data_IF_547105892653
#
_entry.id   IF_547105892653
#
_cell.length_a   1.000
_cell.length_b   1.000
_cell.length_c   1.000
_cell.angle_alpha   90.00
_cell.angle_beta   90.00
_cell.angle_gamma   90.00
#
_symmetry.space_group_name_H-M   'P 1'
#
loop_
_entity.id
_entity.type
_entity.pdbx_description
1 polymer ?
#
# COMPACT_ATOMS: atom_id res chain seq x y z
N UNK A 1 1.58 -3.29 5.33
CA UNK A 1 2.06 -5.39 5.45
C UNK A 1 0.52 -5.95 6.48
N UNK A 2 0.10 -6.69 6.77
CA UNK A 2 -0.77 -7.55 7.64
C UNK A 2 -1.00 -8.78 7.25
N UNK A 3 -1.86 -9.40 7.82
CA UNK A 3 -2.28 -10.39 7.82
C UNK A 3 -3.94 -11.01 7.81
N UNK A 4 -4.34 -12.13 7.41
CA UNK A 4 -5.97 -12.33 7.65
C UNK A 4 -6.27 -12.78 8.57
N UNK A 5 -6.86 -12.05 8.97
CA UNK A 5 -7.73 -12.71 10.21
C UNK A 5 -9.01 -13.71 10.03
N UNK A 6 -9.76 -13.55 8.87
CA UNK A 6 -11.17 -13.86 8.81
C UNK A 6 -11.38 -13.88 7.29
N UNK A 7 -11.68 -14.52 6.33
CA UNK A 7 -12.69 -14.43 5.19
C UNK A 7 -12.75 -13.40 4.69
N UNK A 8 -12.32 -12.63 3.99
CA UNK A 8 -12.31 -10.98 3.78
C UNK A 8 -12.19 -9.66 4.83
N UNK A 9 -11.39 -10.68 6.22
CA UNK A 9 -11.19 -9.42 6.73
C UNK A 9 -9.48 -9.39 6.83
N UNK A 10 -9.35 -8.03 6.65
CA UNK A 10 -7.77 -8.09 6.65
C UNK A 10 -6.90 -7.55 8.16
N UNK A 11 -6.05 -7.67 8.74
CA UNK A 11 -5.66 -6.52 9.94
C UNK A 11 -4.04 -5.96 9.08
N UNK A 12 -3.99 -4.64 8.90
CA UNK A 12 -2.74 -3.70 8.97
C UNK A 12 -2.15 -3.69 9.70
N UNK A 13 -1.15 -4.55 10.57
CA UNK A 13 -0.09 -4.47 11.72
C UNK A 13 1.12 -3.86 11.48
N UNK A 14 1.69 -3.33 9.93
CA UNK A 14 2.76 -3.39 9.47
C UNK A 14 2.82 -2.07 9.04
N UNK A 15 3.73 -1.16 8.99
CA UNK A 15 4.02 0.01 7.76
C UNK A 15 5.58 0.53 7.62
N UNK A 16 5.65 -0.30 6.44
CA UNK A 16 7.68 0.46 6.10
C UNK A 16 7.57 1.54 6.37
N UNK A 17 9.06 2.12 6.44
CA UNK A 17 9.23 3.45 6.02
C UNK A 17 9.21 4.19 4.65
N UNK A 18 9.71 4.35 3.90
CA UNK A 18 9.31 4.97 3.14
C UNK A 18 10.14 4.40 1.82
N UNK A 19 9.48 4.04 0.95
CA UNK A 19 10.50 3.24 -0.33
C UNK A 19 10.38 3.74 -1.45
N UNK A 20 11.83 4.93 -1.11
CA UNK A 20 11.74 5.76 -2.30
C UNK A 20 13.00 6.30 -2.73
N UNK A 21 13.34 6.46 -4.25
CA UNK A 21 14.83 6.77 -4.49
C UNK A 21 15.05 8.09 -4.67
N UNK A 22 15.68 8.62 -3.39
CA UNK A 22 15.90 10.08 -2.70
C UNK A 22 16.16 10.85 -4.15
N UNK A 23 16.91 10.22 -4.90
CA UNK A 23 17.42 11.51 -6.07
C UNK A 23 16.24 11.68 -7.38
N UNK A 24 15.18 10.75 -7.35
CA UNK A 24 13.94 10.59 -8.13
C UNK A 24 12.43 11.38 -7.69
N UNK A 25 12.60 11.82 -6.49
CA UNK A 25 11.57 12.08 -5.87
C UNK A 25 11.23 13.53 -6.12
N UNK A 26 9.94 13.86 -6.17
CA UNK A 26 9.78 15.53 -6.63
C UNK A 26 7.64 15.25 -5.96
N UNK A 27 7.78 16.67 -6.10
CA UNK A 27 6.58 17.06 -5.75
C UNK A 27 5.45 16.56 -6.56
N UNK A 28 5.52 16.47 -7.36
CA UNK A 28 4.43 15.75 -8.56
C UNK A 28 4.59 14.10 -8.31
N UNK A 29 5.63 13.66 -7.70
CA UNK A 29 5.18 11.91 -7.96
C UNK A 29 6.48 11.77 -6.74
N UNK A 30 6.91 10.32 -6.75
CA UNK A 30 7.84 9.24 -5.93
C UNK A 30 8.22 8.06 -7.12
N UNK A 31 9.27 7.43 -7.10
CA UNK A 31 9.89 6.32 -8.11
C UNK A 31 10.03 5.37 -6.57
N UNK A 32 9.26 5.07 -6.66
CA UNK A 32 9.24 3.17 -5.84
C UNK A 32 10.31 2.53 -5.79
N UNK A 33 11.23 1.98 -5.33
CA UNK A 33 12.43 1.44 -4.76
C UNK A 33 12.23 -0.16 -4.45
N UNK A 34 11.91 -0.32 -5.72
CA UNK A 34 11.48 -1.72 -5.84
C UNK A 34 12.44 -2.94 -4.95
N UNK A 35 13.67 -2.60 -4.60
CA UNK A 35 14.27 -3.47 -3.97
C UNK A 35 14.38 -3.44 -2.69
N UNK A 36 14.42 -1.95 -2.07
CA UNK A 36 13.87 -2.21 -0.63
C UNK A 36 12.67 -2.03 0.01
N UNK A 37 11.64 -1.82 -0.89
CA UNK A 37 10.65 -2.94 -0.52
C UNK A 37 10.49 -3.76 -0.61
N UNK A 38 11.01 -5.17 -1.69
CA UNK A 38 11.17 -6.22 -1.16
C UNK A 38 11.94 -7.06 -0.19
N UNK A 39 12.57 -6.28 0.26
CA UNK A 39 13.76 -6.81 1.32
C UNK A 39 12.89 -6.51 2.45
N UNK A 40 11.87 -4.96 2.43
CA UNK A 40 11.40 -5.14 3.75
C UNK A 40 9.67 -6.07 3.91
N UNK A 41 9.52 -6.49 2.63
CA UNK A 41 8.54 -7.69 2.34
C UNK A 41 9.08 -8.67 3.26
N UNK A 42 10.59 -9.37 2.39
CA UNK A 42 11.05 -10.05 2.89
C UNK A 42 11.31 -10.50 4.14
N UNK A 43 11.76 -9.45 4.89
CA UNK A 43 12.27 -9.56 6.43
C UNK A 43 10.91 -9.94 7.36
N UNK A 44 9.86 -8.92 6.94
CA UNK A 44 8.88 -8.79 7.62
C UNK A 44 7.90 -9.86 7.71
N UNK A 45 7.99 -10.86 6.64
CA UNK A 45 7.77 -12.43 6.09
C UNK A 45 7.98 -13.56 7.18
N UNK A 46 9.29 -12.98 6.88
CA UNK A 46 10.27 -14.06 7.93
C UNK A 46 10.17 -14.06 9.23
N UNK A 47 9.94 -12.69 9.91
CA UNK A 47 10.22 -12.63 11.25
C UNK A 47 9.04 -12.68 11.82
N UNK A 48 7.83 -12.54 11.23
CA UNK A 48 6.37 -12.63 11.80
C UNK A 48 6.01 -14.40 11.62
N UNK A 49 6.92 -15.43 11.25
CA UNK A 49 6.67 -16.71 10.74
C UNK A 49 5.80 -16.92 9.89
N UNK A 50 5.96 -16.17 8.65
CA UNK A 50 5.31 -16.44 7.58
C UNK A 50 3.64 -15.81 7.63
N UNK A 51 3.65 -14.97 8.21
CA UNK A 51 2.27 -14.45 8.60
C UNK A 51 2.04 -12.95 7.86
N UNK A 52 2.91 -12.29 8.20
CA UNK A 52 2.93 -10.54 8.02
C UNK A 52 2.96 -10.90 5.91
N UNK A 53 2.26 -10.57 5.35
CA UNK A 53 2.44 -10.27 3.74
C UNK A 53 1.83 -9.04 3.36
N UNK A 54 2.55 -8.69 2.31
CA UNK A 54 2.38 -7.42 1.54
C UNK A 54 1.03 -6.84 1.21
N UNK A 55 0.04 -6.13 1.86
CA UNK A 55 -0.87 -6.14 1.68
C UNK A 55 -1.11 -4.49 0.45
N UNK A 56 -0.30 -3.63 0.21
CA UNK A 56 -0.23 -2.77 -0.05
C UNK A 56 0.82 -1.50 -0.23
N UNK A 57 0.42 -0.26 -0.71
CA UNK A 57 1.52 0.83 -0.73
C UNK A 57 0.94 2.24 -0.24
N UNK A 58 1.78 3.19 0.53
CA UNK A 58 0.87 4.16 1.31
C UNK A 58 1.84 5.13 0.64
N UNK A 59 1.46 6.52 0.55
CA UNK A 59 2.13 7.54 0.24
C UNK A 59 1.22 9.11 0.66
N UNK A 60 2.24 10.27 0.92
CA UNK A 60 1.28 10.95 0.91
C UNK A 60 0.88 12.21 -0.38
N UNK A 61 -0.29 12.81 -0.14
CA UNK A 61 -0.05 14.22 -0.07
C UNK A 61 -0.69 15.47 0.17
N UNK A 62 -0.34 16.95 -0.40
CA UNK A 62 -0.36 17.82 0.05
C UNK A 62 -1.57 18.70 0.37
N UNK A 63 -2.40 17.63 0.43
CA UNK A 63 -4.25 17.58 0.02
C UNK A 63 -4.82 17.85 1.50
N UNK A 64 -5.97 18.28 1.81
CA UNK A 64 -6.44 18.00 2.97
C UNK A 64 -7.71 16.98 3.02
N UNK A 65 -7.54 16.56 1.98
CA UNK A 65 -8.81 15.15 1.87
C UNK A 65 -8.42 14.86 0.36
N UNK A 66 -7.47 13.87 0.23
CA UNK A 66 -6.61 13.31 -0.32
C UNK A 66 -7.69 12.24 -0.93
N UNK A 67 -7.49 11.81 -2.50
CA UNK A 67 -8.13 11.32 -3.39
C UNK A 67 -6.96 10.45 -4.23
N UNK A 68 -7.28 9.56 -5.09
CA UNK A 68 -6.08 8.80 -5.94
C UNK A 68 -6.31 9.29 -7.04
N UNK A 69 -4.94 9.86 -7.57
CA UNK A 69 -4.96 10.56 -8.89
C UNK A 69 -4.45 9.22 -10.10
N UNK A 70 -4.70 9.62 -11.45
CA UNK A 70 -4.56 8.43 -12.53
C UNK A 70 -3.41 7.84 -12.35
N UNK A 71 -2.64 8.56 -11.32
CA UNK A 71 -0.97 8.31 -11.44
C UNK A 71 -1.02 6.79 -10.67
N UNK A 72 -1.52 7.25 -9.12
CA UNK A 72 -1.79 6.41 -8.00
C UNK A 72 -2.42 4.98 -8.62
N UNK A 73 -3.88 5.23 -9.16
CA UNK A 73 -4.77 4.09 -9.85
C UNK A 73 -3.62 3.66 -10.75
N UNK A 74 -2.81 3.91 -11.89
CA UNK A 74 -2.15 3.12 -12.50
C UNK A 74 -0.80 2.18 -12.19
N UNK A 75 -0.40 3.22 -11.18
CA UNK A 75 0.56 2.47 -10.06
C UNK A 75 0.25 0.99 -9.28
N UNK A 76 -0.98 1.39 -8.90
CA UNK A 76 -1.49 0.19 -8.37
C UNK A 76 -2.01 -0.75 -8.70
N UNK A 77 -2.57 -0.37 -10.31
CA UNK A 77 -2.45 -1.62 -11.24
C UNK A 77 -1.29 -2.29 -11.73
N UNK A 78 -0.27 -1.51 -11.78
CA UNK A 78 0.83 -2.36 -12.25
C UNK A 78 1.40 -3.15 -10.91
N UNK A 79 1.42 -2.48 -9.68
CA UNK A 79 1.67 -3.69 -8.94
C UNK A 79 0.60 -4.67 -8.74
N UNK A 80 -0.47 -4.78 -8.42
CA UNK A 80 -1.24 -6.10 -8.91
C UNK A 80 -0.84 -7.23 -10.24
N UNK A 81 -0.49 -6.46 -11.42
CA UNK A 81 -0.51 -7.19 -12.47
C UNK A 81 0.74 -7.81 -12.07
N UNK A 82 2.07 -7.16 -12.00
CA UNK A 82 3.34 -7.63 -11.98
C UNK A 82 3.71 -8.06 -10.81
N UNK A 83 2.97 -8.18 -9.66
CA UNK A 83 3.79 -8.77 -8.60
C UNK A 83 2.92 -10.05 -8.05
N UNK A 84 3.63 -10.73 -7.01
CA UNK A 84 2.77 -12.03 -5.93
C UNK A 84 2.17 -11.29 -5.16
N UNK A 85 0.47 -11.60 -4.97
CA UNK A 85 0.01 -11.00 -4.14
C UNK A 85 -0.42 -11.86 -3.74
N UNK A 86 -0.33 -12.11 -2.08
CA UNK A 86 -0.78 -13.04 -1.70
C UNK A 86 -2.45 -12.93 -1.42
N UNK A 87 -3.25 -11.46 -0.88
CA UNK A 87 -4.80 -11.26 -0.99
C UNK A 87 -5.18 -11.41 -2.53
N UNK A 88 -6.44 -10.98 -2.57
CA UNK A 88 -7.91 -10.48 -3.67
C UNK A 88 -6.99 -9.29 -4.24
N UNK A 89 -6.51 -8.83 -3.37
CA UNK A 89 -6.33 -7.33 -4.24
C UNK A 89 -4.99 -6.57 -3.38
N UNK A 90 -5.10 -5.02 -3.12
CA UNK A 90 -4.28 -4.13 -3.00
C UNK A 90 -4.76 -2.98 -2.35
N UNK A 91 -4.45 -3.07 -0.91
CA UNK A 91 -4.82 -1.89 -0.26
C UNK A 91 -3.71 -0.70 -0.44
N UNK A 92 -4.18 0.33 -0.71
CA UNK A 92 -3.99 1.86 -0.65
C UNK A 92 -4.44 2.91 0.13
N UNK A 93 -3.14 3.79 0.60
CA UNK A 93 -3.34 4.44 2.09
C UNK A 93 -2.85 5.69 1.31
N UNK A 94 -3.20 6.80 0.78
CA UNK A 94 -2.72 8.63 0.93
C UNK A 94 -3.32 9.27 2.34
N UNK A 95 -1.89 9.57 2.73
CA UNK A 95 -1.82 10.59 3.91
C UNK A 95 -2.20 12.14 3.98
N UNK A 96 -3.12 12.42 3.47
CA UNK A 96 -3.25 13.92 3.02
C UNK A 96 -3.05 15.19 4.62
N UNK A 97 -3.59 16.48 4.43
CA UNK A 97 -3.04 17.08 5.88
C UNK A 97 -3.78 16.86 6.92
N UNK A 98 -5.09 16.51 6.11
CA UNK A 98 -6.60 16.22 7.41
C UNK A 98 -6.92 14.94 7.19
N UNK A 99 -6.79 14.26 6.71
CA UNK A 99 -7.37 12.62 6.83
C UNK A 99 -6.41 12.03 5.50
N UNK A 100 -6.82 10.67 5.73
CA UNK A 100 -6.02 9.40 5.14
C UNK A 100 -7.38 8.97 4.11
N UNK A 101 -7.15 8.66 3.12
CA UNK A 101 -7.89 7.93 2.12
C UNK A 101 -7.59 6.66 2.12
N UNK A 102 -8.30 5.58 2.28
CA UNK A 102 -8.24 4.01 2.74
C UNK A 102 -9.04 3.51 0.94
N UNK A 103 -8.23 3.05 0.28
CA UNK A 103 -8.43 2.08 -0.93
C UNK A 103 -8.53 0.69 -0.82
N UNK A 104 -9.47 0.06 -1.40
CA UNK A 104 -8.84 -1.41 -1.80
C UNK A 104 -9.04 -1.34 -3.53
N UNK A 105 -7.74 -2.03 -4.07
CA UNK A 105 -8.01 -2.63 -5.32
C UNK A 105 -7.95 -3.97 -5.75
N UNK A 106 -9.82 -4.11 -6.38
CA UNK A 106 -9.65 -6.01 -6.40
C UNK A 106 -9.20 -6.13 -7.49
N UNK A 107 -8.43 -5.70 -8.57
CA UNK A 107 -7.73 -5.86 -9.64
C UNK A 107 -8.93 -5.76 -11.17
N UNK A 108 -9.84 -4.85 -11.06
CA UNK A 108 -10.95 -4.42 -12.18
C UNK A 108 -11.08 -2.89 -11.25
N UNK A 109 -11.53 -2.51 -9.56
CA UNK A 109 -12.02 -1.22 -9.51
C UNK A 109 -11.49 -0.91 -8.11
N UNK A 110 -11.01 0.07 -8.02
CA UNK A 110 -10.53 0.63 -6.85
C UNK A 110 -11.97 1.15 -6.24
N UNK A 111 -11.89 0.57 -4.77
CA UNK A 111 -13.07 0.71 -3.66
C UNK A 111 -12.91 1.33 -2.26
N UNK A 112 -12.88 2.71 -2.49
CA UNK A 112 -13.04 3.13 -0.99
C UNK A 112 -13.09 2.94 0.19
N UNK A 113 -12.71 2.69 1.69
CA UNK A 113 -13.05 1.82 2.30
C UNK A 113 -13.11 2.47 3.59
N UNK A 114 -13.46 2.36 4.54
CA UNK A 114 -13.38 2.96 6.05
C UNK A 114 -13.07 1.92 7.33
N UNK A 115 -11.32 1.66 7.00
CA UNK A 115 -10.44 0.74 8.09
C UNK A 115 -11.14 1.02 9.83
N UNK A 116 -11.78 0.11 10.85
CA UNK A 116 -11.41 0.15 11.89
C UNK A 116 -10.04 -0.03 12.18
N UNK A 117 -10.15 1.14 13.76
CA UNK A 117 -9.01 1.02 14.90
C UNK A 117 -9.35 0.45 15.89
N UNK A 118 -8.33 -0.44 15.76
CA UNK A 118 -8.20 -1.42 16.81
C UNK A 118 -7.26 -1.27 17.92
#
# INVERSE_FOLDING_TARGET
MGSEIGEQHYRINRVSEPCMLIDRSSKYGCIRDAKKANEIIKREYESSNHKRVYFGEWHTHPENKPIPSNVDITSICDVFFKSRIAIDGVFLAIVGLKSIYWGFYDGVNMHKIEPTII
#
